data_IF_346534808343
#
_entry.id   IF_346534808343
#
_cell.length_a   1.000
_cell.length_b   1.000
_cell.length_c   1.000
_cell.angle_alpha   90.00
_cell.angle_beta   90.00
_cell.angle_gamma   90.00
#
_symmetry.space_group_name_H-M   'P 1'
#
loop_
_entity.id
_entity.type
_entity.pdbx_description
1 polymer ?
#
# COMPACT_ATOMS: atom_id res chain seq x y z
N UNK A 1 19.83 22.11 21.11
CA UNK A 1 19.09 20.63 21.65
C UNK A 1 18.86 20.26 19.90
N UNK A 2 19.71 19.01 19.65
CA UNK A 2 20.02 18.19 18.71
C UNK A 2 18.38 18.11 18.05
N UNK A 3 18.01 17.98 16.24
CA UNK A 3 16.84 18.63 15.58
C UNK A 3 16.38 16.70 15.69
N UNK A 4 16.98 15.79 16.03
CA UNK A 4 16.06 14.74 16.33
C UNK A 4 15.12 14.95 17.84
N UNK A 5 15.22 15.58 18.86
CA UNK A 5 15.21 15.73 20.15
C UNK A 5 14.14 17.11 20.02
N UNK A 6 14.18 18.12 18.73
CA UNK A 6 13.26 18.86 18.64
C UNK A 6 11.95 18.19 17.64
N UNK A 7 12.52 17.46 16.93
CA UNK A 7 11.50 16.69 16.02
C UNK A 7 10.72 15.56 17.29
N UNK A 8 11.11 15.11 17.95
CA UNK A 8 10.30 14.25 19.26
C UNK A 8 9.40 15.15 20.05
N UNK A 9 9.90 16.34 20.23
CA UNK A 9 9.12 16.82 21.54
C UNK A 9 7.91 17.48 20.42
N UNK A 10 8.19 18.07 19.49
CA UNK A 10 6.95 18.57 18.13
C UNK A 10 5.95 17.66 17.98
N UNK A 11 6.34 16.28 17.52
CA UNK A 11 5.64 15.51 17.33
C UNK A 11 4.36 14.67 18.90
N UNK A 12 5.44 14.88 20.03
CA UNK A 12 4.55 14.75 21.16
C UNK A 12 3.69 15.90 21.57
N UNK A 13 4.02 17.29 21.36
CA UNK A 13 3.18 18.40 21.46
C UNK A 13 2.31 18.05 20.66
N UNK A 14 2.10 17.52 19.50
CA UNK A 14 1.21 17.70 18.51
C UNK A 14 0.07 16.32 18.72
N UNK A 15 0.46 15.46 19.58
CA UNK A 15 -0.35 14.26 19.81
C UNK A 15 -0.95 14.62 21.20
N UNK A 16 -0.52 15.60 22.00
CA UNK A 16 -1.16 15.95 22.66
C UNK A 16 -2.03 17.01 22.24
N UNK A 17 -2.22 17.86 21.44
CA UNK A 17 -3.06 18.60 20.86
C UNK A 17 -4.31 17.77 20.29
N UNK A 18 -4.04 16.63 19.46
CA UNK A 18 -4.50 15.94 18.60
C UNK A 18 -5.79 15.51 19.46
N UNK A 19 -4.74 14.68 20.78
CA UNK A 19 -6.12 13.54 21.89
C UNK A 19 -6.70 14.06 22.50
N UNK A 20 -6.76 15.52 23.20
CA UNK A 20 -7.12 16.44 23.86
C UNK A 20 -8.89 16.43 23.60
N UNK A 21 -9.32 16.30 22.65
CA UNK A 21 -10.58 16.09 22.18
C UNK A 21 -11.22 14.96 22.13
N UNK A 22 -10.62 13.96 21.79
CA UNK A 22 -10.80 12.58 22.15
C UNK A 22 -11.09 12.14 23.06
N UNK A 23 -10.21 12.65 23.83
CA UNK A 23 -9.60 12.19 25.78
C UNK A 23 -10.85 12.69 26.22
N UNK A 24 -10.98 13.99 26.23
CA UNK A 24 -12.19 14.64 26.71
C UNK A 24 -13.93 14.15 26.58
N UNK A 25 -14.00 13.84 25.49
CA UNK A 25 -15.29 13.46 24.92
C UNK A 25 -15.46 11.90 25.57
N UNK A 26 -14.33 10.82 25.22
CA UNK A 26 -14.44 9.34 26.18
C UNK A 26 -14.41 9.77 27.77
N UNK A 27 -14.06 10.59 28.39
CA UNK A 27 -14.19 10.70 29.73
C UNK A 27 -15.54 11.22 29.90
N UNK A 28 -16.39 11.82 29.66
CA UNK A 28 -17.65 11.90 29.33
C UNK A 28 -18.86 10.94 29.44
N UNK A 29 -18.01 9.56 28.70
CA UNK A 29 -18.87 8.72 28.23
C UNK A 29 -18.61 7.15 29.13
N UNK A 30 -17.85 7.72 30.50
CA UNK A 30 -17.44 6.70 31.29
C UNK A 30 -18.36 6.53 32.09
N UNK A 31 -19.24 5.06 33.13
CA UNK A 31 -20.30 5.08 34.13
C UNK A 31 -19.59 5.43 35.46
N UNK A 32 -20.69 5.78 36.86
CA UNK A 32 -20.21 5.80 37.85
C UNK A 32 -19.06 4.37 38.27
N UNK A 33 -17.90 4.87 39.55
CA UNK A 33 -17.03 4.10 39.83
C UNK A 33 -16.13 3.80 38.21
N UNK A 34 -15.72 4.26 37.22
CA UNK A 34 -15.17 3.57 36.42
C UNK A 34 -13.85 3.55 36.69
N UNK A 35 -12.70 2.72 36.59
CA UNK A 35 -11.06 2.28 36.91
C UNK A 35 -10.48 3.35 35.30
N UNK A 36 -9.76 3.34 35.93
CA UNK A 36 -8.29 4.25 34.61
C UNK A 36 -8.20 2.48 33.38
N UNK A 37 -8.21 1.52 33.80
CA UNK A 37 -8.05 1.09 32.76
C UNK A 37 -9.13 0.72 32.31
N UNK A 38 -10.74 0.85 32.70
CA UNK A 38 -11.96 0.98 31.80
C UNK A 38 -12.14 2.29 30.97
N UNK A 39 -11.22 2.93 31.65
CA UNK A 39 -10.81 4.40 30.53
C UNK A 39 -10.05 3.75 29.00
N UNK A 40 -9.03 3.24 29.25
CA UNK A 40 -8.27 3.03 28.45
C UNK A 40 -9.23 2.11 27.51
N UNK A 41 -9.72 0.98 28.10
CA UNK A 41 -10.95 -0.20 26.85
C UNK A 41 -11.72 0.88 26.28
N UNK A 42 -12.11 1.62 27.19
CA UNK A 42 -13.45 2.60 26.37
C UNK A 42 -12.93 3.17 25.63
N UNK A 43 -11.62 4.10 25.24
CA UNK A 43 -11.10 4.62 24.72
C UNK A 43 -10.58 3.87 23.63
N UNK A 44 -10.02 3.08 23.58
CA UNK A 44 -9.45 1.90 22.61
C UNK A 44 -10.59 1.54 21.66
N UNK A 45 -12.03 1.43 21.86
CA UNK A 45 -13.08 1.01 21.22
C UNK A 45 -13.77 2.14 21.03
N UNK A 46 -13.88 3.50 21.17
CA UNK A 46 -14.62 4.58 21.03
C UNK A 46 -13.43 5.23 19.92
N UNK A 47 -11.98 5.36 20.12
CA UNK A 47 -11.27 6.06 19.28
C UNK A 47 -10.54 5.16 18.11
N UNK A 48 -10.65 4.27 17.96
CA UNK A 48 -9.59 3.04 17.44
C UNK A 48 -8.18 3.65 16.96
N UNK A 49 -8.65 4.85 16.09
CA UNK A 49 -7.84 5.70 14.63
C UNK A 49 -6.69 6.04 15.85
N UNK A 50 -7.55 7.02 16.75
CA UNK A 50 -5.85 7.74 17.84
C UNK A 50 -5.82 6.68 18.68
N UNK A 51 -6.06 5.12 18.83
CA UNK A 51 -5.54 4.31 19.55
C UNK A 51 -4.30 3.77 18.54
N UNK A 52 -4.46 3.47 17.85
CA UNK A 52 -3.68 2.83 16.75
C UNK A 52 -2.61 3.73 16.45
N UNK A 53 -2.86 4.72 16.17
CA UNK A 53 -1.86 6.08 16.19
C UNK A 53 -0.69 5.79 17.54
N UNK A 54 -1.23 5.48 18.36
CA UNK A 54 -0.25 5.70 19.42
C UNK A 54 0.46 4.34 19.49
N UNK A 55 -0.26 2.93 19.05
CA UNK A 55 0.35 1.94 19.09
C UNK A 55 2.11 2.14 18.53
N UNK A 56 1.17 2.70 17.21
CA UNK A 56 2.50 2.53 16.10
C UNK A 56 3.48 3.70 16.50
N UNK A 57 3.15 4.87 17.34
CA UNK A 57 4.45 5.53 17.56
C UNK A 57 4.61 4.91 18.95
N UNK A 58 4.67 4.11 19.71
CA UNK A 58 4.99 3.76 20.40
C UNK A 58 6.17 2.53 20.26
N UNK A 59 5.62 1.83 19.18
CA UNK A 59 6.42 1.07 18.31
C UNK A 59 7.75 1.14 17.57
N UNK A 60 7.27 2.55 17.19
CA UNK A 60 8.29 3.09 16.11
C UNK A 60 9.44 3.85 17.07
N UNK A 61 8.87 4.27 18.27
CA UNK A 61 9.94 4.54 19.38
C UNK A 61 11.03 3.98 20.42
N UNK A 62 9.68 2.62 20.52
CA UNK A 62 10.68 1.45 20.99
C UNK A 62 11.57 0.88 19.85
N UNK A 63 11.34 0.29 18.85
CA UNK A 63 12.33 0.31 17.96
C UNK A 63 13.51 1.32 18.02
N UNK A 64 13.24 2.39 17.65
CA UNK A 64 14.42 3.47 18.12
C UNK A 64 15.45 3.10 18.96
N UNK A 65 14.65 3.01 19.87
CA UNK A 65 15.42 3.44 21.55
C UNK A 65 15.56 1.76 22.03
N UNK A 66 15.71 0.70 21.24
CA UNK A 66 16.73 -0.46 21.29
C UNK A 66 17.89 0.17 20.50
N UNK A 67 17.71 0.31 19.39
CA UNK A 67 18.92 0.72 18.50
C UNK A 67 19.78 1.50 19.26
N UNK A 68 18.97 2.82 19.76
CA UNK A 68 19.89 3.53 21.05
C UNK A 68 20.62 3.09 21.79
N UNK A 69 20.31 1.85 23.13
CA UNK A 69 20.57 1.68 23.84
C UNK A 69 21.70 0.64 23.61
N UNK A 70 21.67 -0.19 22.39
CA UNK A 70 23.45 -1.02 21.24
C UNK A 70 23.83 0.42 21.04
N UNK A 71 24.34 1.47 21.18
CA UNK A 71 25.22 2.84 21.09
C UNK A 71 25.47 3.68 22.35
N UNK A 72 25.25 3.21 23.04
CA UNK A 72 24.52 4.23 24.55
C UNK A 72 24.45 5.31 24.21
N UNK A 73 23.11 5.38 23.65
CA UNK A 73 23.23 7.02 23.54
C UNK A 73 21.67 6.99 24.38
N UNK A 74 20.99 8.15 24.69
CA UNK A 74 19.93 8.59 25.53
C UNK A 74 18.99 8.35 24.51
N UNK A 75 17.60 7.25 25.31
CA UNK A 75 16.75 6.61 25.29
C UNK A 75 15.30 8.08 24.81
N UNK A 76 14.23 8.15 24.24
CA UNK A 76 13.51 9.09 24.16
C UNK A 76 12.13 8.21 25.13
N UNK A 77 11.87 7.13 25.75
CA UNK A 77 10.82 6.83 26.58
C UNK A 77 9.67 7.03 26.15
N UNK A 78 9.36 6.48 25.07
CA UNK A 78 7.85 7.02 24.24
C UNK A 78 6.85 6.31 25.24
N UNK A 79 5.79 6.95 26.17
CA UNK A 79 4.82 6.43 26.71
C UNK A 79 4.52 4.86 26.29
N UNK A 80 4.07 4.37 26.65
CA UNK A 80 2.73 2.76 26.61
C UNK A 80 1.56 3.80 25.56
N UNK A 81 0.71 3.09 25.43
CA UNK A 81 -0.27 3.86 25.14
C UNK A 81 -1.64 4.06 26.19
N UNK A 82 -0.87 2.91 27.23
CA UNK A 82 -2.07 3.62 28.51
C UNK A 82 -1.67 4.32 29.06
N UNK A 83 -0.19 4.21 29.37
CA UNK A 83 0.37 5.86 30.14
C UNK A 83 0.39 7.00 29.34
N UNK A 84 0.21 7.13 28.09
CA UNK A 84 0.36 8.25 27.28
C UNK A 84 -1.12 8.96 27.94
N UNK A 85 -2.35 7.93 27.44
CA UNK A 85 -3.41 8.26 27.83
C UNK A 85 -3.91 8.36 28.80
N UNK A 86 -3.50 8.16 30.12
CA UNK A 86 -3.68 8.23 31.49
C UNK A 86 -3.08 9.43 31.87
N UNK A 87 -1.80 9.86 31.61
CA UNK A 87 -0.94 11.00 31.65
C UNK A 87 -1.68 12.17 31.24
N UNK A 88 -1.72 12.15 29.65
CA UNK A 88 -2.80 13.21 28.85
C UNK A 88 -4.46 13.09 29.74
N UNK A 89 -5.23 12.44 30.15
CA UNK A 89 -6.22 12.04 30.63
C UNK A 89 -6.26 12.61 31.54
N UNK A 90 -5.69 12.51 32.60
CA UNK A 90 -5.94 12.87 33.78
C UNK A 90 -6.51 13.87 34.44
N UNK A 91 -6.98 14.65 34.29
CA UNK A 91 -7.64 15.80 34.34
C UNK A 91 -9.23 15.40 33.94
N UNK A 92 -9.40 15.49 32.93
CA UNK A 92 -10.75 14.91 32.39
C UNK A 92 -11.16 13.53 33.04
N UNK A 93 -10.44 12.46 33.72
CA UNK A 93 -10.59 11.11 34.33
C UNK A 93 -11.10 11.97 35.93
N UNK A 94 -10.02 12.98 36.29
CA UNK A 94 -10.57 13.51 37.27
C UNK A 94 -12.25 14.30 37.37
N UNK A 95 -12.37 15.05 36.94
CA UNK A 95 -13.23 16.03 36.22
C UNK A 95 -14.52 15.14 36.42
N UNK A 96 -14.56 13.82 35.56
CA UNK A 96 -15.61 13.21 35.26
C UNK A 96 -16.01 12.42 37.04
N UNK A 97 -15.12 11.86 37.34
CA UNK A 97 -15.13 11.00 38.80
C UNK A 97 -15.66 12.28 39.50
N UNK A 98 -15.69 13.35 39.53
CA UNK A 98 -15.99 14.82 40.35
C UNK A 98 -17.21 14.69 40.36
N UNK A 99 -17.77 14.62 38.50
CA UNK A 99 -19.07 15.07 38.70
C UNK A 99 -20.28 14.01 38.72
N UNK A 100 -19.37 13.11 38.80
CA UNK A 100 -20.45 11.45 39.11
C UNK A 100 -20.69 11.86 41.31
N UNK A 101 -19.24 12.10 41.34
CA UNK A 101 -19.42 11.81 42.89
C UNK A 101 -20.81 13.02 43.55
N UNK A 102 -20.76 14.26 42.75
CA UNK A 102 -21.76 15.06 42.97
C UNK A 102 -23.22 15.00 41.96
N UNK A 103 -23.26 13.98 42.04
CA UNK A 103 -24.77 13.72 41.16
C UNK A 103 -24.76 14.74 39.96
N UNK A 104 -24.15 15.65 39.24
CA UNK A 104 -24.43 16.47 37.99
C UNK A 104 -24.20 15.73 36.96
N UNK A 105 -24.37 14.41 36.85
CA UNK A 105 -24.15 13.70 35.09
C UNK A 105 -25.39 13.46 34.71
N UNK A 106 -26.11 14.24 33.97
CA UNK A 106 -27.05 13.90 33.02
C UNK A 106 -26.72 12.03 32.57
N UNK A 107 -27.61 11.17 32.90
CA UNK A 107 -27.42 9.85 32.46
C UNK A 107 -27.79 9.60 30.61
N UNK A 108 -29.47 10.47 30.64
CA UNK A 108 -29.45 10.20 29.36
C UNK A 108 -28.36 10.74 28.28
N UNK A 109 -27.83 11.86 28.52
CA UNK A 109 -26.57 12.57 27.84
C UNK A 109 -25.40 11.84 27.57
N UNK A 110 -25.29 11.09 28.64
CA UNK A 110 -23.71 10.02 28.43
C UNK A 110 -23.92 9.31 27.67
N UNK A 111 -25.10 8.39 27.64
CA UNK A 111 -25.63 7.57 26.73
C UNK A 111 -25.91 8.01 25.74
N UNK A 112 -26.75 8.53 25.01
CA UNK A 112 -26.85 9.44 23.97
C UNK A 112 -24.94 9.52 23.17
N UNK A 113 -25.00 10.30 23.76
CA UNK A 113 -22.88 10.62 23.13
C UNK A 113 -22.21 9.54 23.22
N UNK A 114 -22.46 8.42 24.29
CA UNK A 114 -21.96 6.76 24.01
C UNK A 114 -21.96 6.55 22.80
N UNK A 115 -23.47 6.13 22.24
CA UNK A 115 -24.08 5.45 21.51
C UNK A 115 -23.63 6.64 20.08
N UNK A 116 -23.85 7.49 19.88
CA UNK A 116 -23.16 8.37 18.59
C UNK A 116 -21.39 8.11 18.41
N UNK A 117 -21.04 8.00 20.01
CA UNK A 117 -19.47 7.62 19.62
C UNK A 117 -19.17 6.49 18.73
N UNK A 118 -19.58 5.29 19.18
CA UNK A 118 -19.86 3.75 18.93
C UNK A 118 -20.49 3.77 17.79
N UNK A 119 -21.32 4.41 17.05
CA UNK A 119 -21.42 4.69 15.75
C UNK A 119 -20.29 4.89 14.72
N UNK A 120 -19.87 6.06 15.60
CA UNK A 120 -18.44 6.99 14.43
C UNK A 120 -17.60 5.89 14.25
N UNK A 121 -17.46 5.27 15.81
CA UNK A 121 -16.28 4.30 15.86
C UNK A 121 -15.98 3.73 14.66
N UNK A 122 -17.51 3.06 14.51
CA UNK A 122 -17.41 1.50 13.44
C UNK A 122 -16.99 1.87 12.47
N UNK A 123 -17.87 3.39 11.80
CA UNK A 123 -17.56 4.00 10.67
C UNK A 123 -16.06 4.15 10.23
N UNK A 124 -15.34 4.76 11.24
CA UNK A 124 -14.05 4.91 11.30
C UNK A 124 -12.97 3.38 10.92
N UNK A 125 -13.69 2.80 11.63
CA UNK A 125 -13.13 1.37 11.68
C UNK A 125 -13.29 0.79 10.09
N UNK A 126 -14.64 0.75 9.52
CA UNK A 126 -14.82 0.29 8.60
C UNK A 126 -14.18 1.05 7.46
N UNK A 127 -14.16 2.05 6.98
CA UNK A 127 -13.47 3.87 6.27
C UNK A 127 -11.97 3.08 6.44
N UNK A 128 -11.48 2.77 7.71
CA UNK A 128 -9.73 2.66 7.52
C UNK A 128 -9.76 1.31 7.42
N UNK A 129 -10.42 -0.13 7.37
CA UNK A 129 -10.05 -1.16 6.85
C UNK A 129 -10.30 -0.93 5.38
N UNK A 130 -11.25 0.06 4.75
CA UNK A 130 -11.75 -0.40 3.57
C UNK A 130 -10.07 0.68 2.75
N UNK A 131 -9.76 1.50 3.29
CA UNK A 131 -8.45 2.11 3.19
C UNK A 131 -7.28 1.10 3.09
N UNK A 132 -7.23 0.46 4.14
CA UNK A 132 -5.45 -0.84 3.89
C UNK A 132 -6.18 -1.80 3.21
N UNK A 133 -7.48 -2.13 2.98
CA UNK A 133 -7.61 -3.13 1.47
C UNK A 133 -7.16 -2.19 -0.07
N UNK A 134 -7.87 -1.11 -0.07
CA UNK A 134 -7.40 -0.16 -1.38
C UNK A 134 -6.04 -0.25 -1.72
N UNK A 135 -4.89 0.07 -0.50
CA UNK A 135 -3.15 0.25 -0.54
C UNK A 135 -3.16 -1.24 -0.84
N UNK A 136 -3.62 -2.49 -0.29
CA UNK A 136 -3.20 -3.34 -0.88
C UNK A 136 -3.31 -4.32 -2.14
N UNK A 137 -4.49 -3.47 -2.79
CA UNK A 137 -4.88 -4.00 -4.08
C UNK A 137 -3.68 -3.45 -5.46
N UNK A 138 -2.86 -2.79 -5.03
CA UNK A 138 -2.06 -2.51 -6.01
C UNK A 138 -0.50 -2.95 -5.59
N UNK A 139 -0.89 -4.40 -4.69
CA UNK A 139 0.90 -5.03 -4.65
C UNK A 139 0.43 -6.54 -4.75
N UNK A 140 1.39 -7.10 -5.47
CA UNK A 140 1.29 -8.13 -5.84
C UNK A 140 2.25 -9.30 -4.91
N UNK A 141 1.99 -10.46 -4.11
CA UNK A 141 2.25 -10.76 -3.56
C UNK A 141 3.25 -12.01 -3.49
N UNK A 142 4.49 -11.21 -4.52
CA UNK A 142 5.18 -12.25 -5.77
C UNK A 142 6.30 -11.54 -5.89
N UNK A 143 7.61 -12.20 -6.24
CA UNK A 143 8.83 -11.77 -6.84
C UNK A 143 9.20 -11.89 -8.12
N UNK A 144 8.98 -10.89 -8.65
CA UNK A 144 9.45 -10.90 -10.45
C UNK A 144 11.24 -11.84 -10.45
N UNK A 145 11.38 -12.75 -11.24
CA UNK A 145 12.70 -12.84 -11.63
C UNK A 145 13.77 -11.75 -11.98
N UNK A 146 12.96 -10.87 -12.76
CA UNK A 146 13.55 -9.70 -13.26
C UNK A 146 13.40 -8.60 -12.14
N UNK A 147 13.27 -8.31 -11.64
CA UNK A 147 13.05 -7.90 -10.03
C UNK A 147 14.74 -7.89 -9.50
N UNK A 148 14.57 -9.31 -8.92
CA UNK A 148 16.29 -9.84 -8.73
C UNK A 148 17.17 -9.42 -9.37
N UNK A 149 16.93 -9.45 -10.72
CA UNK A 149 18.19 -8.71 -11.79
C UNK A 149 18.14 -6.92 -11.32
N UNK A 150 17.32 -6.66 -11.60
CA UNK A 150 17.07 -5.10 -11.18
C UNK A 150 17.57 -4.57 -10.00
N UNK A 151 17.60 -5.13 -9.09
CA UNK A 151 18.04 -4.81 -7.62
C UNK A 151 19.29 -5.17 -7.77
N UNK A 152 19.96 -6.48 -8.71
CA UNK A 152 21.53 -6.34 -8.62
C UNK A 152 21.90 -5.05 -9.37
N UNK A 153 21.56 -5.03 -10.41
CA UNK A 153 21.99 -3.67 -11.26
C UNK A 153 21.60 -2.36 -10.89
N UNK A 154 20.94 -2.18 -9.81
CA UNK A 154 20.70 -1.13 -8.86
C UNK A 154 22.26 -0.70 -8.02
N UNK A 155 22.64 -1.97 -7.40
CA UNK A 155 23.85 -1.80 -6.53
C UNK A 155 25.23 -1.50 -7.25
N UNK A 156 24.94 -2.37 -8.53
CA UNK A 156 26.38 -2.26 -9.56
C UNK A 156 26.51 -0.86 -10.02
N UNK A 157 25.71 -0.40 -10.80
CA UNK A 157 25.58 0.89 -11.41
C UNK A 157 25.91 2.03 -10.25
N UNK A 158 25.19 1.86 -9.31
CA UNK A 158 25.29 2.72 -8.15
C UNK A 158 26.56 3.32 -7.18
N UNK A 159 27.14 1.73 -7.66
CA UNK A 159 28.85 1.61 -7.49
C UNK A 159 29.55 1.99 -8.52
N UNK A 160 29.18 2.74 -9.72
CA UNK A 160 30.02 3.21 -10.71
C UNK A 160 29.55 4.33 -11.11
N UNK A 161 28.60 4.93 -10.24
CA UNK A 161 27.97 6.01 -10.48
C UNK A 161 27.10 6.45 -12.07
N UNK A 162 26.97 5.11 -12.75
CA UNK A 162 26.11 5.53 -13.74
C UNK A 162 24.90 5.66 -13.79
N UNK A 163 24.37 5.35 -12.79
CA UNK A 163 22.75 5.35 -12.40
C UNK A 163 22.23 6.70 -11.87
N UNK A 164 21.46 7.47 -12.63
CA UNK A 164 20.83 8.87 -12.45
C UNK A 164 19.71 8.68 -10.98
N UNK A 165 19.36 9.60 -10.93
CA UNK A 165 18.41 9.58 -10.06
C UNK A 165 17.00 9.69 -10.37
N UNK A 166 16.44 9.42 -11.66
CA UNK A 166 15.51 8.97 -11.96
C UNK A 166 15.07 7.55 -12.52
N UNK A 167 16.32 6.91 -13.02
CA UNK A 167 16.48 5.17 -13.11
C UNK A 167 16.06 4.57 -11.91
N UNK A 168 16.87 5.05 -10.60
CA UNK A 168 16.78 4.47 -9.12
C UNK A 168 15.41 5.19 -9.11
N UNK A 169 14.63 6.09 -8.79
CA UNK A 169 13.63 6.67 -8.69
C UNK A 169 12.67 5.02 -9.37
N UNK A 170 12.78 4.90 -10.68
CA UNK A 170 11.97 3.70 -11.28
C UNK A 170 12.14 2.70 -10.76
N UNK A 171 13.67 2.01 -10.09
CA UNK A 171 13.60 0.37 -9.40
C UNK A 171 12.97 0.73 -8.17
N UNK A 172 12.77 1.90 -7.45
CA UNK A 172 11.98 1.86 -6.23
C UNK A 172 10.79 1.83 -6.28
N UNK A 173 9.98 2.42 -7.17
CA UNK A 173 8.54 2.56 -7.41
C UNK A 173 8.62 0.78 -7.79
N UNK A 174 8.93 0.50 -9.10
CA UNK A 174 8.60 -0.75 -9.40
C UNK A 174 9.09 -2.05 -8.24
N UNK A 175 9.88 -1.85 -7.79
CA UNK A 175 10.34 -2.96 -6.38
C UNK A 175 8.52 -2.36 -5.20
N UNK A 176 8.26 -1.66 -5.04
CA UNK A 176 7.07 -0.98 -4.55
C UNK A 176 5.89 -1.58 -4.58
N UNK A 177 5.65 -2.03 -6.47
CA UNK A 177 4.35 -3.23 -6.25
C UNK A 177 4.66 -4.39 -6.03
N UNK A 178 5.58 -4.85 -5.63
CA UNK A 178 5.42 -6.61 -5.11
C UNK A 178 6.02 -6.58 -3.75
N UNK A 179 4.91 -7.29 -2.63
CA UNK A 179 5.82 -7.79 -1.79
C UNK A 179 6.44 -8.93 -1.46
N UNK A 180 7.63 -8.61 -1.30
CA UNK A 180 8.90 -9.83 -0.77
C UNK A 180 9.55 -9.49 -0.20
N UNK A 181 10.66 -10.51 -0.03
CA UNK A 181 11.49 -10.63 1.08
C UNK A 181 12.83 -9.34 0.56
N UNK A 182 12.74 -9.96 -0.40
CA UNK A 182 13.72 -9.17 -1.33
C UNK A 182 13.35 -7.59 -1.77
N UNK A 183 12.52 -7.07 -2.46
CA UNK A 183 12.20 -6.17 -2.08
C UNK A 183 11.55 -5.24 -1.00
N UNK A 184 11.21 -5.97 0.39
CA UNK A 184 11.24 -5.22 1.02
C UNK A 184 13.08 -5.18 1.58
N UNK A 185 13.66 -5.91 1.96
CA UNK A 185 15.38 -5.75 2.10
C UNK A 185 15.72 -4.88 1.36
N UNK A 186 15.76 -4.96 -0.06
CA UNK A 186 15.97 -3.58 -1.23
C UNK A 186 15.82 -2.37 -0.60
N UNK A 187 14.27 -2.17 -0.58
CA UNK A 187 13.87 -0.74 0.00
C UNK A 187 14.08 -0.24 1.42
N UNK A 188 14.18 -1.54 2.26
CA UNK A 188 15.05 -0.72 3.69
C UNK A 188 16.00 -0.25 3.45
N UNK A 189 16.77 -1.15 2.62
CA UNK A 189 18.61 -0.58 2.12
C UNK A 189 18.48 0.76 1.88
N UNK A 190 18.06 1.26 0.48
CA UNK A 190 18.09 2.44 -0.13
C UNK A 190 16.68 3.24 0.81
N UNK A 191 15.65 3.61 1.80
CA UNK A 191 15.33 3.92 3.04
C UNK A 191 16.67 4.12 3.63
N UNK A 192 17.38 3.61 4.27
CA UNK A 192 18.16 3.56 5.34
C UNK A 192 19.49 3.97 4.93
N UNK A 193 20.05 3.94 3.40
CA UNK A 193 21.55 3.98 3.15
C UNK A 193 21.66 4.69 1.36
N UNK A 194 20.62 5.37 1.05
CA UNK A 194 20.64 6.45 0.00
C UNK A 194 20.86 7.70 0.28
N UNK A 195 22.22 8.55 -0.95
CA UNK A 195 22.62 9.67 -0.30
C UNK A 195 21.21 10.42 -0.75
N UNK A 196 20.25 10.47 -1.47
CA UNK A 196 19.10 11.04 -2.06
C UNK A 196 17.87 11.18 -1.42
N UNK A 197 17.59 12.39 -0.97
CA UNK A 197 16.58 12.30 0.56
C UNK A 197 14.98 11.96 -0.19
N UNK A 198 15.02 12.26 -1.45
CA UNK A 198 13.51 12.19 -2.28
C UNK A 198 13.74 10.39 -2.09
N UNK A 199 13.99 9.78 -2.46
CA UNK A 199 14.76 7.98 -2.94
C UNK A 199 14.31 7.85 -1.36
N UNK A 200 15.20 7.92 -0.41
CA UNK A 200 14.58 7.44 0.75
C UNK A 200 13.34 7.99 0.97
N UNK A 201 12.45 8.78 0.96
CA UNK A 201 10.98 8.97 1.14
C UNK A 201 9.97 8.08 0.33
N UNK A 202 10.58 8.31 -1.11
CA UNK A 202 9.40 7.01 -1.79
C UNK A 202 9.47 5.95 -1.62
N UNK A 203 11.30 5.37 -0.84
CA UNK A 203 11.04 4.08 -0.64
C UNK A 203 10.78 3.78 1.22
N UNK A 204 10.86 4.59 1.81
CA UNK A 204 10.08 4.10 2.84
C UNK A 204 8.07 4.51 2.82
N UNK A 205 7.59 5.52 1.97
CA UNK A 205 6.29 5.36 1.59
C UNK A 205 5.89 3.75 0.72
N UNK A 206 6.47 3.34 0.04
CA UNK A 206 6.50 2.29 -0.18
C UNK A 206 6.45 0.96 0.72
N UNK A 207 7.56 0.78 1.47
CA UNK A 207 7.13 0.23 2.89
C UNK A 207 6.27 0.23 3.69
N UNK A 208 6.01 1.73 3.99
CA UNK A 208 4.78 1.51 4.27
C UNK A 208 3.19 1.17 4.34
N UNK A 209 3.34 1.13 2.36
CA UNK A 209 1.75 0.63 1.65
C UNK A 209 1.96 -0.91 1.56
N UNK A 210 3.17 -1.13 1.40
CA UNK A 210 3.06 -2.97 1.72
C UNK A 210 3.07 -3.40 3.14
N UNK A 211 2.93 -2.19 4.45
CA UNK A 211 2.94 -3.20 5.57
C UNK A 211 3.48 -3.89 6.13
N UNK A 212 5.23 -3.14 5.44
CA UNK A 212 6.16 -4.13 5.84
C UNK A 212 6.77 -4.26 7.08
N UNK A 213 7.10 -5.04 8.09
CA UNK A 213 7.33 -5.08 9.10
C UNK A 213 8.54 -4.13 9.47
N UNK A 214 8.61 -3.87 10.35
CA UNK A 214 9.90 -3.37 11.12
C UNK A 214 10.53 -2.26 10.64
N UNK A 215 9.60 -0.78 9.93
CA UNK A 215 10.08 0.08 9.11
C UNK A 215 10.63 1.02 9.79
N UNK A 216 11.96 1.29 9.95
CA UNK A 216 12.55 2.49 11.01
C UNK A 216 11.91 3.97 9.75
N UNK A 217 11.53 5.14 11.11
CA UNK A 217 11.10 6.30 10.85
C UNK A 217 11.98 7.08 9.65
N UNK A 218 11.57 7.64 8.87
CA UNK A 218 12.30 8.44 8.03
C UNK A 218 12.85 9.63 8.48
N UNK A 219 13.95 9.86 8.36
CA UNK A 219 14.92 10.80 9.12
C UNK A 219 15.44 11.74 7.84
N UNK A 220 15.57 12.94 8.04
CA UNK A 220 16.35 13.93 7.18
C UNK A 220 17.46 13.80 7.64
N UNK A 221 18.49 13.47 7.47
CA UNK A 221 19.93 13.91 7.41
C UNK A 221 20.37 15.19 7.81
N UNK A 222 21.12 15.15 8.76
CA UNK A 222 22.14 16.48 8.87
C UNK A 222 23.29 16.34 7.73
N UNK A 223 23.97 18.06 7.85
CA UNK A 223 25.09 18.10 6.43
C UNK A 223 24.21 18.59 5.66
N UNK A 224 25.53 19.56 4.65
CA UNK A 224 25.51 20.39 3.67
C UNK A 224 25.23 18.92 2.69
N UNK A 225 24.39 18.84 1.99
CA UNK A 225 24.10 18.51 0.66
C UNK A 225 24.71 18.95 -0.83
N UNK A 226 25.51 18.14 -1.40
CA UNK A 226 25.99 18.68 -2.63
C UNK A 226 24.60 18.74 -3.61
N UNK A 227 25.08 19.27 -4.88
CA UNK A 227 23.69 19.78 -5.71
C UNK A 227 23.43 18.28 -6.33
N UNK A 228 24.20 17.34 -6.28
CA UNK A 228 23.73 16.20 -7.04
C UNK A 228 23.03 15.24 -5.95
N UNK A 229 22.61 15.45 -4.66
CA UNK A 229 21.89 15.23 -3.71
C UNK A 229 20.08 15.50 -3.33
N UNK A 230 20.22 17.27 -4.28
CA UNK A 230 18.91 17.70 -4.37
C UNK A 230 18.06 17.45 -5.20
N UNK A 231 18.64 17.23 -6.47
CA UNK A 231 18.06 16.45 -7.62
C UNK A 231 16.57 15.98 -7.41
N UNK A 232 15.51 16.38 -7.35
CA UNK A 232 14.17 16.29 -7.62
C UNK A 232 13.81 14.84 -8.86
N UNK A 233 14.01 14.19 -7.93
CA UNK A 233 13.64 12.83 -8.94
C UNK A 233 11.89 12.99 -9.94
N UNK A 234 12.09 12.81 -11.13
CA UNK A 234 11.14 12.50 -12.09
C UNK A 234 10.44 11.49 -12.41
N UNK A 235 9.38 11.55 -11.70
CA UNK A 235 8.68 10.16 -12.51
C UNK A 235 8.32 10.29 -13.38
N UNK A 236 7.46 8.44 -14.62
CA UNK A 236 7.21 8.47 -15.37
C UNK A 236 5.56 9.00 -15.14
N UNK A 237 4.34 9.84 -15.55
CA UNK A 237 3.63 10.41 -15.47
C UNK A 237 2.47 10.55 -16.35
N UNK A 238 3.24 9.92 -17.67
CA UNK A 238 1.81 9.81 -18.84
C UNK A 238 2.46 8.69 -20.14
N UNK A 239 1.21 8.13 -20.94
CA UNK A 239 1.65 6.84 -21.54
C UNK A 239 2.77 7.39 -22.47
N UNK A 240 2.83 8.45 -22.80
CA UNK A 240 4.13 8.77 -23.99
C UNK A 240 5.69 8.67 -23.32
N UNK A 241 5.18 8.74 -21.99
CA UNK A 241 6.79 9.22 -21.47
C UNK A 241 6.99 7.48 -20.96
N UNK A 242 5.98 6.55 -20.38
CA UNK A 242 6.41 5.18 -20.11
C UNK A 242 6.23 4.17 -21.65
N UNK A 243 5.75 4.86 -22.66
CA UNK A 243 5.74 4.01 -24.43
C UNK A 243 8.05 4.22 -24.29
N UNK A 244 8.68 5.89 -24.04
CA UNK A 244 10.30 6.01 -24.20
C UNK A 244 11.12 5.07 -23.30
N UNK A 245 10.11 5.07 -22.14
CA UNK A 245 10.83 3.93 -20.97
C UNK A 245 11.16 2.32 -21.36
N UNK A 246 9.81 2.02 -21.59
CA UNK A 246 9.79 0.69 -22.68
C UNK A 246 11.08 0.57 -23.85
N UNK A 247 10.78 1.57 -24.76
CA UNK A 247 11.71 1.54 -25.79
C UNK A 247 13.48 1.66 -25.41
N UNK A 248 13.58 2.68 -24.38
CA UNK A 248 14.82 3.28 -24.11
C UNK A 248 15.54 2.16 -22.79
N UNK A 249 14.89 1.97 -22.05
CA UNK A 249 15.23 1.69 -20.51
C UNK A 249 15.41 -0.02 -20.91
N UNK A 250 16.76 -0.50 -20.25
CA UNK A 250 17.31 -1.92 -20.52
C UNK A 250 15.97 -2.44 -19.20
N UNK A 251 15.91 -2.23 -17.80
CA UNK A 251 14.97 -2.32 -17.73
C UNK A 251 13.88 -2.73 -17.32
N UNK A 252 12.97 -1.84 -18.62
CA UNK A 252 11.56 -2.28 -19.14
C UNK A 252 11.82 -3.24 -20.30
N UNK A 253 12.90 -3.31 -20.58
CA UNK A 253 12.79 -4.54 -21.81
C UNK A 253 13.42 -6.13 -20.98
N UNK A 254 14.09 -6.08 -19.62
CA UNK A 254 13.99 -7.65 -18.80
C UNK A 254 12.21 -8.02 -18.56
N UNK A 255 11.39 -6.62 -18.51
CA UNK A 255 10.31 -7.30 -17.57
C UNK A 255 9.03 -8.40 -18.37
N UNK A 256 9.17 -9.09 -17.72
CA UNK A 256 8.01 -10.60 -18.68
C UNK A 256 6.94 -10.69 -17.15
N UNK A 257 6.09 -11.09 -17.62
CA UNK A 257 4.90 -11.62 -17.09
C UNK A 257 4.63 -12.75 -17.44
N UNK A 258 3.79 -13.23 -16.54
CA UNK A 258 3.10 -14.79 -17.06
C UNK A 258 1.68 -14.47 -17.38
N UNK A 259 1.28 -13.41 -17.11
CA UNK A 259 -0.17 -13.52 -17.53
C UNK A 259 -0.60 -11.78 -18.00
N UNK A 260 -1.07 -11.70 -18.96
CA UNK A 260 -2.08 -10.33 -19.21
C UNK A 260 -3.01 -10.61 -19.09
N UNK A 261 -3.90 -9.61 -17.99
CA UNK A 261 -5.10 -9.92 -17.60
C UNK A 261 -6.00 -8.80 -18.11
N UNK A 262 -7.19 -9.16 -19.38
CA UNK A 262 -7.74 -8.33 -19.34
C UNK A 262 -9.20 -8.28 -18.87
N UNK A 263 -9.70 -7.08 -18.64
CA UNK A 263 -10.50 -7.22 -17.65
C UNK A 263 -11.71 -5.53 -17.39
N UNK A 264 -12.75 -5.70 -16.97
CA UNK A 264 -13.22 -4.22 -16.93
C UNK A 264 -12.73 -3.83 -15.81
N UNK A 265 -12.64 -2.68 -15.61
CA UNK A 265 -12.25 -2.06 -14.12
C UNK A 265 -13.14 -1.93 -13.39
N UNK A 266 -14.77 -2.15 -13.97
CA UNK A 266 -16.03 -2.56 -12.45
C UNK A 266 -15.58 -3.54 -11.67
N UNK A 267 -14.55 -4.41 -12.39
CA UNK A 267 -14.66 -5.69 -11.78
C UNK A 267 -13.21 -5.54 -10.47
N UNK A 268 -12.83 -5.00 -10.04
CA UNK A 268 -11.58 -4.79 -9.51
C UNK A 268 -11.55 -5.68 -8.19
N UNK A 269 -12.69 -5.76 -7.11
CA UNK A 269 -12.34 -6.84 -6.43
C UNK A 269 -12.00 -8.44 -6.77
N UNK A 270 -13.18 -8.47 -7.78
CA UNK A 270 -13.05 -9.84 -8.11
C UNK A 270 -11.46 -10.18 -8.90
N UNK A 271 -11.30 -9.46 -9.75
CA UNK A 271 -9.54 -9.32 -10.42
C UNK A 271 -8.30 -9.33 -9.08
N UNK A 272 -8.71 -8.84 -7.84
CA UNK A 272 -7.55 -8.46 -7.00
C UNK A 272 -8.25 -10.11 -6.47
N UNK A 273 -9.23 -10.33 -5.80
CA UNK A 273 -8.94 -12.07 -5.88
C UNK A 273 -8.39 -13.32 -6.13
N UNK A 274 -8.89 -12.98 -7.74
CA UNK A 274 -8.09 -13.63 -8.86
C UNK A 274 -6.44 -13.68 -8.46
N UNK A 275 -5.89 -12.53 -9.22
CA UNK A 275 -4.36 -11.83 -8.92
C UNK A 275 -3.89 -12.74 -7.68
N UNK A 276 -4.64 -12.59 -6.76
CA UNK A 276 -3.99 -12.87 -5.16
C UNK A 276 -3.84 -15.05 -5.17
N UNK A 277 -4.76 -15.16 -5.99
CA UNK A 277 -4.68 -16.37 -6.04
C UNK A 277 -3.70 -17.19 -6.86
N UNK A 278 -3.44 -16.39 -8.16
CA UNK A 278 -2.17 -16.49 -8.82
C UNK A 278 -0.90 -16.06 -8.53
N UNK A 279 -1.06 -15.48 -7.43
CA UNK A 279 0.56 -14.82 -6.80
C UNK A 279 0.78 -15.80 -5.71
N UNK A 280 -0.53 -16.55 -5.44
CA UNK A 280 0.05 -18.10 -4.47
C UNK A 280 0.33 -19.19 -5.31
N UNK A 281 0.66 -18.96 -6.13
CA UNK A 281 0.95 -20.12 -7.10
C UNK A 281 2.44 -19.14 -8.18
N UNK A 282 2.79 -18.79 -7.84
CA UNK A 282 4.02 -17.78 -7.94
C UNK A 282 3.78 -17.17 -9.54
N UNK A 283 3.07 -16.75 -9.99
CA UNK A 283 2.47 -16.12 -11.12
C UNK A 283 2.20 -15.03 -11.47
N UNK A 284 3.09 -14.52 -12.23
CA UNK A 284 2.94 -12.91 -11.92
C UNK A 284 1.47 -12.11 -12.93
N UNK A 285 1.25 -11.28 -12.78
CA UNK A 285 0.33 -10.94 -13.53
C UNK A 285 0.18 -9.55 -13.56
N UNK A 286 0.30 -9.15 -15.38
CA UNK A 286 0.26 -7.41 -15.25
C UNK A 286 -1.18 -7.28 -15.55
N UNK A 287 -1.67 -5.91 -14.58
CA UNK A 287 -2.98 -5.84 -14.73
C UNK A 287 -2.40 -4.05 -14.50
N UNK A 288 -3.33 -3.56 -15.89
CA UNK A 288 -3.18 -2.07 -16.22
C UNK A 288 -2.62 -1.19 -14.61
N UNK A 289 -4.18 -1.30 -13.73
CA UNK A 289 -4.15 -0.30 -12.77
C UNK A 289 -3.55 -0.63 -11.65
N UNK A 290 -2.79 -1.77 -11.64
CA UNK A 290 -1.56 -2.36 -10.75
C UNK A 290 0.19 -2.03 -11.20
N UNK A 291 0.36 -2.28 -11.89
CA UNK A 291 1.66 -2.06 -13.12
C UNK A 291 1.68 -0.72 -13.04
N UNK A 292 0.96 -0.21 -14.50
CA UNK A 292 0.75 1.17 -15.05
C UNK A 292 0.04 2.18 -14.35
N UNK A 293 -0.56 1.97 -13.01
CA UNK A 293 -1.58 2.80 -12.25
C UNK A 293 -1.52 4.44 -12.69
N UNK A 294 -0.33 4.60 -12.81
CA UNK A 294 -0.15 6.75 -12.45
C UNK A 294 0.15 6.92 -13.97
N UNK A 295 0.80 6.07 -14.94
CA UNK A 295 1.16 6.60 -16.18
C UNK A 295 -0.78 6.20 -17.45
N UNK A 296 -1.14 5.11 -17.38
CA UNK A 296 -2.24 4.36 -17.60
C UNK A 296 -3.29 5.05 -17.29
N UNK A 297 -4.03 6.43 -16.96
CA UNK A 297 -4.94 7.29 -16.34
C UNK A 297 -6.05 6.89 -17.56
N UNK A 298 -7.21 6.50 -17.16
CA UNK A 298 -8.81 6.36 -18.14
C UNK A 298 -8.81 7.47 -18.72
N UNK A 299 -8.49 9.33 -17.97
CA UNK A 299 -8.29 10.40 -18.70
C UNK A 299 -7.39 10.63 -20.20
N UNK A 300 -6.17 9.78 -20.31
CA UNK A 300 -5.34 9.52 -20.74
C UNK A 300 -5.20 8.90 -22.13
N UNK A 301 -6.37 8.58 -22.56
CA UNK A 301 -6.49 7.32 -23.60
C UNK A 301 -6.22 8.20 -24.85
N UNK A 302 -4.93 7.75 -25.00
CA UNK A 302 -4.17 8.20 -26.30
C UNK A 302 -3.67 6.95 -27.15
N UNK A 303 -3.09 7.29 -28.56
CA UNK A 303 -2.25 6.23 -29.45
C UNK A 303 -1.36 5.66 -28.47
N UNK A 304 -0.26 6.35 -27.59
CA UNK A 304 0.62 5.90 -26.78
C UNK A 304 0.29 4.69 -25.61
N UNK A 305 -1.24 4.68 -24.97
CA UNK A 305 -2.05 3.63 -24.35
C UNK A 305 -1.96 2.87 -24.96
N UNK A 306 -2.70 2.67 -26.24
CA UNK A 306 -2.85 1.34 -27.12
C UNK A 306 -1.10 0.94 -26.83
N UNK A 307 -0.43 1.52 -27.69
CA UNK A 307 1.09 0.96 -28.18
C UNK A 307 1.56 0.35 -26.81
N UNK A 308 1.38 0.82 -25.48
CA UNK A 308 2.20 0.62 -24.01
C UNK A 308 1.31 -1.11 -24.05
N UNK A 309 -0.19 -0.76 -24.23
CA UNK A 309 -0.72 -2.13 -23.90
C UNK A 309 -0.39 -3.43 -25.08
N UNK A 310 -0.30 -3.03 -26.24
CA UNK A 310 0.28 -3.97 -27.08
C UNK A 310 1.80 -4.35 -26.39
N UNK A 311 2.68 -3.69 -25.93
CA UNK A 311 4.31 -3.91 -25.17
C UNK A 311 3.72 -5.35 -24.15
N UNK A 312 2.82 -4.76 -23.25
CA UNK A 312 2.38 -5.87 -22.12
C UNK A 312 1.59 -6.96 -22.58
N UNK A 313 1.32 -7.07 -23.95
CA UNK A 313 0.56 -8.04 -24.40
C UNK A 313 2.01 -8.66 -24.74
N UNK A 314 3.06 -8.40 -25.71
CA UNK A 314 4.18 -8.94 -25.54
C UNK A 314 5.00 -9.65 -24.81
N UNK A 315 4.92 -8.68 -23.58
CA UNK A 315 6.16 -9.12 -22.54
C UNK A 315 5.29 -10.40 -21.42
N UNK A 316 4.05 -10.34 -21.67
CA UNK A 316 3.25 -11.56 -21.42
C UNK A 316 3.45 -13.01 -21.75
N UNK A 317 3.40 -14.16 -20.97
CA UNK A 317 3.64 -15.21 -21.78
C UNK A 317 1.91 -16.12 -22.08
N UNK A 318 1.25 -15.85 -21.58
CA UNK A 318 0.18 -15.81 -22.08
C UNK A 318 -1.24 -14.85 -21.74
N UNK A 319 -1.87 -14.38 -22.19
CA UNK A 319 -3.36 -13.52 -22.45
C UNK A 319 -4.41 -14.36 -21.59
N UNK A 320 -4.67 -13.96 -20.50
CA UNK A 320 -6.05 -14.23 -19.82
C UNK A 320 -7.64 -13.14 -19.98
N UNK A 321 -8.30 -14.05 -20.62
CA UNK A 321 -9.35 -12.70 -20.90
C UNK A 321 -10.92 -13.17 -19.83
N UNK A 322 -10.83 -11.85 -18.86
CA UNK A 322 -11.72 -11.91 -17.75
C UNK A 322 -13.10 -11.79 -18.11
N UNK A 323 -14.05 -12.63 -18.18
CA UNK A 323 -15.23 -13.00 -18.67
C UNK A 323 -16.35 -12.15 -17.90
N UNK A 324 -16.89 -11.21 -17.68
CA UNK A 324 -17.77 -10.42 -16.82
C UNK A 324 -18.94 -9.98 -17.72
N UNK A 325 -20.08 -9.39 -18.13
CA UNK A 325 -21.02 -8.69 -18.61
C UNK A 325 -20.32 -6.95 -18.51
N UNK A 326 -19.63 -6.95 -17.79
CA UNK A 326 -18.72 -5.60 -18.00
C UNK A 326 -17.65 -5.52 -19.32
N UNK A 327 -16.78 -6.68 -18.60
CA UNK A 327 -16.12 -7.25 -19.78
C UNK A 327 -16.54 -7.68 -21.18
N UNK A 328 -17.26 -7.95 -21.67
CA UNK A 328 -18.04 -8.07 -22.87
C UNK A 328 -18.20 -6.85 -23.32
N UNK A 329 -18.96 -5.72 -22.63
CA UNK A 329 -19.41 -4.32 -23.13
C UNK A 329 -18.02 -3.95 -23.29
N UNK A 330 -16.90 -4.12 -23.18
CA UNK A 330 -15.23 -2.91 -22.68
C UNK A 330 -15.03 -3.38 -24.41
N UNK A 331 -15.11 -2.40 -24.91
CA UNK A 331 -14.52 -1.74 -26.42
C UNK A 331 -12.73 -2.31 -26.22
N UNK A 332 -12.21 -2.28 -25.36
CA UNK A 332 -10.89 -1.98 -24.90
C UNK A 332 -10.76 -3.91 -24.87
N UNK A 333 -11.35 -4.46 -23.85
CA UNK A 333 -10.87 -5.91 -23.57
C UNK A 333 -11.54 -7.03 -25.23
N UNK A 334 -11.70 -6.30 -26.01
CA UNK A 334 -12.37 -6.86 -27.49
C UNK A 334 -11.18 -6.67 -27.92
N UNK A 335 -10.47 -5.19 -28.36
CA UNK A 335 -9.42 -5.02 -29.03
C UNK A 335 -8.21 -5.82 -28.25
N UNK A 336 -7.66 -6.03 -27.09
CA UNK A 336 -7.42 -6.63 -26.45
C UNK A 336 -6.80 -7.87 -26.55
N UNK A 337 -8.20 -8.43 -27.04
CA UNK A 337 -7.95 -10.23 -27.18
C UNK A 337 -7.96 -10.27 -28.86
N UNK A 338 -8.26 -9.22 -29.43
CA UNK A 338 -8.24 -9.36 -30.88
C UNK A 338 -6.46 -9.07 -31.66
N UNK A 339 -5.73 -8.15 -30.68
CA UNK A 339 -4.21 -8.39 -30.36
C UNK A 339 -3.80 -9.36 -29.98
N UNK A 340 -4.27 -9.92 -29.05
CA UNK A 340 -3.32 -11.18 -28.23
C UNK A 340 -3.34 -12.47 -29.47
N UNK A 341 -5.07 -12.51 -29.59
CA UNK A 341 -5.32 -13.46 -31.39
C UNK A 341 -4.12 -13.11 -32.67
N UNK A 342 -4.24 -12.16 -32.89
CA UNK A 342 -2.97 -11.26 -34.29
C UNK A 342 -1.71 -11.80 -33.83
N UNK A 343 -1.31 -11.74 -32.65
CA UNK A 343 -0.05 -12.12 -32.07
C UNK A 343 0.73 -13.66 -31.55
N UNK A 344 -0.63 -14.48 -31.92
CA UNK A 344 -0.94 -15.74 -31.50
C UNK A 344 -0.35 -16.11 -30.45
N UNK A 345 -0.79 -15.21 -29.25
CA UNK A 345 -0.65 -15.69 -27.83
C UNK A 345 -1.06 -16.63 -27.36
N UNK A 346 -0.73 -17.32 -26.81
CA UNK A 346 -1.90 -18.44 -25.96
C UNK A 346 -2.63 -18.46 -24.87
N UNK A 347 -4.38 -18.19 -25.50
CA UNK A 347 -5.06 -17.62 -24.81
C UNK A 347 -6.05 -18.64 -23.78
N UNK A 348 -6.52 -17.87 -22.80
CA UNK A 348 -7.58 -18.64 -22.17
C UNK A 348 -8.51 -17.38 -21.65
N UNK A 349 -9.96 -18.22 -21.37
CA UNK A 349 -10.83 -17.30 -20.56
C UNK A 349 -11.28 -17.84 -19.20
N UNK A 350 -11.44 -16.81 -18.55
CA UNK A 350 -11.89 -16.96 -17.25
C UNK A 350 -13.18 -16.59 -16.83
N UNK A 351 -13.98 -17.59 -16.45
CA UNK A 351 -15.92 -17.26 -16.40
C UNK A 351 -16.09 -16.68 -14.68
N UNK A 352 -15.51 -15.43 -14.61
CA UNK A 352 -16.21 -15.59 -12.92
C UNK A 352 -17.74 -15.20 -12.92
N UNK A 353 -18.23 -15.52 -13.63
CA UNK A 353 -19.94 -15.47 -13.75
C UNK A 353 -20.29 -16.23 -14.69
N UNK A 354 -21.50 -16.31 -14.35
CA UNK A 354 -22.30 -17.25 -15.73
C UNK A 354 -23.16 -15.77 -16.36
N UNK A 355 -22.83 -15.86 -17.97
CA UNK A 355 -22.92 -14.73 -18.71
C UNK A 355 -23.85 -15.36 -19.74
N UNK A 356 -25.02 -15.27 -19.99
CA UNK A 356 -26.26 -15.95 -21.07
C UNK A 356 -26.19 -15.59 -22.54
N UNK A 357 -25.49 -14.52 -22.93
CA UNK A 357 -24.92 -14.36 -24.17
C UNK A 357 -23.58 -13.57 -24.19
N UNK A 358 -22.89 -14.49 -25.32
CA UNK A 358 -21.37 -13.81 -25.60
C UNK A 358 -21.36 -13.75 -26.94
N UNK A 359 -20.44 -13.79 -27.74
CA UNK A 359 -19.86 -13.87 -28.87
C UNK A 359 -19.55 -15.39 -28.98
N UNK A 360 -19.86 -15.80 -29.88
CA UNK A 360 -19.30 -17.60 -30.02
C UNK A 360 -17.80 -17.94 -30.66
N UNK A 361 -17.08 -16.58 -31.08
CA UNK A 361 -15.81 -17.02 -31.23
C UNK A 361 -15.24 -16.89 -30.39
N UNK A 362 -15.79 -16.56 -28.77
CA UNK A 362 -14.37 -16.95 -27.73
C UNK A 362 -14.54 -18.44 -27.15
N UNK A 363 -15.21 -18.93 -27.93
CA UNK A 363 -15.41 -20.73 -27.31
C UNK A 363 -14.21 -20.95 -27.87
N UNK A 364 -13.41 -20.74 -28.64
CA UNK A 364 -12.24 -21.44 -29.46
C UNK A 364 -10.95 -21.09 -28.38
N UNK A 365 -11.39 -20.77 -27.32
CA UNK A 365 -10.10 -20.44 -26.52
C UNK A 365 -10.70 -21.30 -25.39
N UNK A 366 -9.60 -22.20 -24.42
CA UNK A 366 -9.95 -23.17 -23.25
C UNK A 366 -10.52 -22.00 -22.40
N UNK A 367 -11.90 -22.44 -21.91
CA UNK A 367 -12.34 -22.04 -20.76
C UNK A 367 -12.41 -22.62 -19.43
N UNK A 368 -11.97 -21.83 -18.23
CA UNK A 368 -11.70 -21.84 -16.85
C UNK A 368 -13.00 -21.37 -16.30
N UNK A 369 -13.44 -22.20 -15.51
CA UNK A 369 -14.76 -21.51 -14.24
C UNK A 369 -14.11 -21.06 -12.89
N UNK A 370 -14.34 -20.54 -12.33
CA UNK A 370 -14.04 -19.99 -11.11
C UNK A 370 -12.88 -20.75 -9.92
N UNK A 371 -13.70 -22.27 -9.74
CA UNK A 371 -13.72 -22.94 -8.87
C UNK A 371 -12.15 -23.86 -9.70
N UNK A 372 -11.75 -23.52 -10.58
CA UNK A 372 -10.75 -23.97 -11.65
C UNK A 372 -9.31 -23.04 -11.49
N UNK A 373 -9.15 -21.71 -11.09
CA UNK A 373 -8.35 -20.87 -11.08
C UNK A 373 -7.31 -21.32 -10.68
N UNK A 374 -7.28 -21.74 -9.02
CA UNK A 374 -6.57 -22.26 -8.58
C UNK A 374 -5.58 -23.29 -8.62
N UNK A 375 -5.65 -24.42 -9.65
CA UNK A 375 -6.05 -25.34 -10.11
C UNK A 375 -5.46 -25.70 -11.15
N UNK A 376 -6.50 -25.74 -12.34
CA UNK A 376 -6.21 -26.16 -13.46
C UNK A 376 -5.65 -25.04 -14.62
N UNK A 377 -5.67 -23.94 -14.45
CA UNK A 377 -5.37 -22.65 -14.57
C UNK A 377 -3.91 -22.17 -14.72
N UNK A 378 -3.06 -22.34 -13.61
CA UNK A 378 -1.87 -22.27 -13.31
C UNK A 378 -0.90 -23.50 -13.95
N UNK A 379 -1.85 -24.81 -14.42
CA UNK A 379 -0.66 -25.95 -15.09
C UNK A 379 -0.81 -25.77 -16.27
N UNK A 380 -2.24 -25.20 -16.96
CA UNK A 380 -2.12 -24.51 -18.23
C UNK A 380 -1.59 -23.42 -18.64
N UNK A 381 -1.04 -22.82 -17.81
CA UNK A 381 0.12 -21.22 -18.17
C UNK A 381 1.41 -22.23 -18.12
N UNK A 382 1.94 -22.99 -17.09
CA UNK A 382 3.02 -23.28 -17.47
C UNK A 382 3.48 -24.20 -18.23
N UNK A 383 1.91 -25.02 -19.02
CA UNK A 383 2.45 -25.61 -20.11
C UNK A 383 2.90 -25.10 -21.29
N UNK A 384 2.71 -23.40 -21.55
CA UNK A 384 2.46 -23.00 -22.41
C UNK A 384 3.88 -22.38 -22.87
#
# INVERSE_FOLDING_TARGET
MGIVRRKYYAERMQLHKDFKKPIAKVAQTMPINFTDDDFVVQFRELEPCCWRILEEKYESYSLLDKARAKKHRHLRNFPSPRQFLLNEGRKSIQSQRNLHRIGVVDEEKRVALLTDLQRTASAKIKKMQEKELKDLYFIQEVCPSYLTKMIRWYYQLRKMNTLDVNQRLYMILECGKYRSVETITFLKKVQQGDKNEKLRMFAYEALLKMHAPDVKLHRKRKGREKLSQRLEPEGILNPAQLLVAIKTLKFENIKHFDIFMSHSSSNKEQIHALMKELNQKELICYIDWVEDRNELKRDLSCSETAEVIVRRILQSKVFVYVMTEEGLASTWCAWELGIAHAFKKPIAVVRLEDVDTYPEYIDIYPQFQATQISTDLPKWIKEQ
#
